data_IF_607433234108
#
_entry.id   IF_607433234108
#
_cell.length_a   1.000
_cell.length_b   1.000
_cell.length_c   1.000
_cell.angle_alpha   90.00
_cell.angle_beta   90.00
_cell.angle_gamma   90.00
#
_symmetry.space_group_name_H-M   'P 1'
#
loop_
_entity.id
_entity.type
_entity.pdbx_description
1 polymer ?
#
# COMPACT_ATOMS: atom_id res chain seq x y z
N UNK A 1 -5.03 1.80 -52.26
CA UNK A 1 -3.60 1.34 -51.91
C UNK A 1 -3.92 1.59 -50.19
N UNK A 2 -3.94 0.59 -49.41
CA UNK A 2 -3.92 -0.18 -47.74
C UNK A 2 -2.19 0.13 -47.33
N UNK A 3 -2.45 0.38 -46.76
CA UNK A 3 -1.09 0.89 -45.29
C UNK A 3 -1.50 0.48 -44.35
N UNK A 4 -1.18 -0.99 -44.16
CA UNK A 4 -1.09 -1.91 -42.86
C UNK A 4 0.37 -1.35 -42.11
N UNK A 5 -0.16 -0.20 -41.40
CA UNK A 5 0.76 -0.06 -40.01
C UNK A 5 0.59 -1.23 -39.03
N UNK A 6 1.93 -1.59 -38.90
CA UNK A 6 2.19 -2.98 -37.97
C UNK A 6 3.12 -2.59 -36.89
N UNK A 7 1.78 -2.34 -36.05
CA UNK A 7 2.33 -1.51 -34.55
C UNK A 7 3.62 -2.77 -34.26
N UNK A 8 4.76 -3.06 -33.76
CA UNK A 8 5.46 -3.78 -33.45
C UNK A 8 5.42 -3.94 -31.87
N UNK A 9 4.75 -5.10 -31.90
CA UNK A 9 4.67 -6.32 -30.73
C UNK A 9 5.75 -6.26 -29.46
N UNK A 10 6.99 -5.99 -29.77
CA UNK A 10 8.04 -5.67 -28.69
C UNK A 10 7.88 -4.66 -28.19
N UNK A 11 7.31 -3.94 -28.56
CA UNK A 11 7.39 -2.44 -26.98
C UNK A 11 6.51 -3.01 -26.28
N UNK A 12 5.23 -3.45 -26.35
CA UNK A 12 3.91 -3.64 -25.51
C UNK A 12 4.49 -4.90 -24.31
N UNK A 13 5.18 -6.21 -24.84
CA UNK A 13 5.30 -7.09 -23.82
C UNK A 13 5.74 -6.34 -22.45
N UNK A 14 6.95 -5.40 -22.24
CA UNK A 14 7.57 -4.99 -21.25
C UNK A 14 6.39 -4.25 -19.97
N UNK A 15 5.26 -3.25 -20.86
CA UNK A 15 4.52 -2.34 -20.44
C UNK A 15 3.44 -3.65 -20.02
N UNK A 16 3.14 -4.15 -20.79
CA UNK A 16 1.65 -5.39 -20.07
C UNK A 16 2.64 -6.45 -18.80
N UNK A 17 3.80 -6.99 -18.74
CA UNK A 17 4.36 -7.22 -17.88
C UNK A 17 4.69 -6.43 -16.78
N UNK A 18 4.57 -5.07 -16.76
CA UNK A 18 4.73 -4.06 -15.80
C UNK A 18 3.16 -4.00 -15.44
N UNK A 19 2.11 -4.04 -15.70
CA UNK A 19 1.04 -4.54 -15.58
C UNK A 19 0.22 -5.44 -14.91
N UNK A 20 1.18 -6.61 -15.23
CA UNK A 20 0.70 -7.98 -14.63
C UNK A 20 1.55 -8.37 -13.38
N UNK A 21 2.59 -7.40 -13.14
CA UNK A 21 2.91 -7.53 -11.57
C UNK A 21 2.34 -6.38 -11.10
N UNK A 22 1.61 -5.34 -11.58
CA UNK A 22 0.77 -4.57 -11.38
C UNK A 22 -0.54 -4.59 -10.42
N UNK A 23 -0.95 -6.07 -11.19
CA UNK A 23 -2.17 -6.44 -10.66
C UNK A 23 -2.28 -7.09 -9.94
N UNK A 24 -1.46 -7.57 -9.16
CA UNK A 24 -1.19 -7.53 -7.69
C UNK A 24 -1.21 -6.78 -6.48
N UNK A 25 -1.07 -5.43 -6.94
CA UNK A 25 -0.45 -4.49 -6.15
C UNK A 25 -1.99 -3.66 -6.18
N UNK A 26 -3.27 -3.70 -7.25
CA UNK A 26 -4.23 -2.93 -6.62
C UNK A 26 -5.29 -3.68 -5.52
N UNK A 27 -4.95 -3.01 -4.65
CA UNK A 27 -6.16 -3.58 -3.55
C UNK A 27 -5.72 -2.75 -2.25
N UNK A 28 -5.02 -1.60 -2.19
CA UNK A 28 -4.31 -1.55 -1.07
C UNK A 28 -4.41 -0.38 -0.69
N UNK A 29 -5.57 0.87 -0.64
CA UNK A 29 -5.50 1.91 0.69
C UNK A 29 -6.61 2.34 1.03
N UNK A 30 -7.03 1.79 2.13
CA UNK A 30 -7.69 2.45 3.28
C UNK A 30 -7.43 2.59 4.17
N UNK A 31 -7.02 3.95 4.90
CA UNK A 31 -6.41 4.40 6.00
C UNK A 31 -7.15 5.65 6.49
N UNK A 32 -7.42 5.35 7.93
CA UNK A 32 -7.46 6.41 8.91
C UNK A 32 -9.33 7.46 8.08
N UNK A 33 -10.10 6.44 8.47
CA UNK A 33 -11.25 6.85 9.47
C UNK A 33 -10.54 7.16 10.67
N UNK A 34 -10.41 8.38 10.63
CA UNK A 34 -10.21 9.00 12.22
C UNK A 34 -11.78 9.19 12.93
N UNK A 35 -12.14 8.48 13.60
CA UNK A 35 -13.53 8.24 14.55
C UNK A 35 -14.77 8.16 13.66
N UNK A 36 -14.73 6.85 13.24
CA UNK A 36 -16.42 6.63 13.00
C UNK A 36 -16.31 5.01 13.32
N UNK A 37 -16.84 4.71 14.54
CA UNK A 37 -17.20 3.27 14.53
C UNK A 37 -15.60 2.25 14.48
N UNK A 38 -16.22 1.57 15.54
CA UNK A 38 -14.69 0.70 16.14
C UNK A 38 -14.42 -0.46 15.15
N UNK A 39 -15.28 -1.02 14.22
CA UNK A 39 -15.18 -2.32 13.43
C UNK A 39 -14.97 -1.46 12.15
N UNK A 40 -15.15 0.01 11.81
CA UNK A 40 -14.63 0.64 10.19
C UNK A 40 -13.53 1.02 10.32
N UNK A 41 -12.66 1.65 11.52
CA UNK A 41 -11.81 1.64 11.96
C UNK A 41 -10.57 0.39 11.85
N UNK A 42 -11.33 -0.48 12.04
CA UNK A 42 -10.20 -1.97 11.95
C UNK A 42 -9.95 -2.48 10.43
N UNK A 43 -11.24 -2.05 9.71
CA UNK A 43 -11.11 -2.64 8.13
C UNK A 43 -10.20 -1.52 7.73
N UNK A 44 -10.28 -0.46 7.78
CA UNK A 44 -9.13 0.75 7.78
C UNK A 44 -7.80 -0.27 7.56
N UNK A 45 -7.37 -0.69 9.22
CA UNK A 45 -5.82 -1.18 9.58
C UNK A 45 -5.59 -2.22 8.81
N UNK A 46 -6.87 -2.98 9.01
CA UNK A 46 -6.15 -4.33 8.44
C UNK A 46 -5.88 -3.87 6.59
N UNK A 47 -6.49 -3.57 6.22
CA UNK A 47 -6.14 -3.01 4.88
C UNK A 47 -4.53 -2.19 4.75
N UNK A 48 -4.79 -1.28 5.30
CA UNK A 48 -3.38 -0.91 5.48
C UNK A 48 -1.97 -1.23 5.48
N UNK A 49 -2.68 -2.45 6.63
CA UNK A 49 -1.27 -3.18 6.69
C UNK A 49 -1.36 -4.03 5.59
N UNK A 50 -2.31 -4.51 4.77
CA UNK A 50 -2.25 -5.51 3.25
C UNK A 50 -1.63 -4.61 2.47
N UNK A 51 -1.41 -3.34 2.27
CA UNK A 51 -1.03 -1.91 1.62
C UNK A 51 0.54 -1.91 1.53
N UNK A 52 0.90 -1.70 2.75
CA UNK A 52 2.12 -1.83 3.41
C UNK A 52 2.99 -3.12 3.19
N UNK A 53 2.08 -4.15 3.08
CA UNK A 53 2.87 -5.32 2.92
C UNK A 53 2.82 -5.70 1.68
N UNK A 54 1.94 -5.42 0.77
CA UNK A 54 2.46 -5.73 -1.06
C UNK A 54 3.22 -4.79 -1.36
N UNK A 55 3.81 -3.39 -1.33
CA UNK A 55 4.79 -2.69 -1.53
C UNK A 55 5.70 -3.34 -1.45
N UNK A 56 5.95 -3.98 0.00
CA UNK A 56 7.44 -4.51 0.79
C UNK A 56 7.64 -6.28 0.02
N UNK A 57 6.34 -6.73 -0.17
CA UNK A 57 6.31 -8.14 -0.56
C UNK A 57 6.83 -8.18 -2.05
N UNK A 58 6.68 -7.41 -3.26
CA UNK A 58 6.70 -6.84 -4.52
C UNK A 58 8.14 -6.46 -4.92
N UNK A 59 8.49 -5.83 -3.60
CA UNK A 59 10.19 -5.43 -3.28
C UNK A 59 11.26 -6.32 -2.71
N UNK A 60 10.81 -7.30 -1.79
CA UNK A 60 11.71 -8.70 -1.06
C UNK A 60 11.63 -9.85 -1.67
N UNK A 61 10.86 -9.93 -2.62
CA UNK A 61 10.72 -11.25 -2.78
C UNK A 61 12.13 -11.39 -4.14
N UNK A 62 12.54 -10.74 -5.02
CA UNK A 62 13.84 -10.75 -6.00
C UNK A 62 15.00 -10.52 -5.23
N UNK A 63 15.29 -10.30 -4.01
CA UNK A 63 16.72 -9.81 -3.52
C UNK A 63 17.68 -11.32 -3.20
N UNK A 64 17.20 -12.22 -4.29
CA UNK A 64 18.43 -13.54 -4.22
C UNK A 64 19.56 -12.72 -5.18
N UNK A 65 20.12 -11.88 -4.70
CA UNK A 65 21.84 -11.35 -5.13
C UNK A 65 22.37 -13.10 -5.33
N UNK A 66 22.54 -13.37 -6.28
CA UNK A 66 23.80 -14.23 -6.39
C UNK A 66 24.77 -13.63 -6.66
N UNK A 67 25.37 -13.67 -5.19
CA UNK A 67 26.69 -13.58 -5.02
C UNK A 67 27.02 -14.29 -6.67
N UNK A 68 27.85 -13.33 -7.38
CA UNK A 68 29.27 -14.07 -8.23
C UNK A 68 29.84 -14.71 -7.83
N UNK A 69 29.74 -16.02 -7.57
CA UNK A 69 31.51 -16.23 -7.55
C UNK A 69 32.70 -15.57 -8.72
N UNK A 70 33.04 -14.72 -8.02
CA UNK A 70 34.36 -14.43 -9.13
C UNK A 70 34.96 -15.53 -8.61
N UNK A 71 35.81 -16.04 -9.86
CA UNK A 71 36.50 -16.78 -10.07
C UNK A 71 37.86 -16.03 -9.99
N UNK A 72 38.31 -15.36 -8.59
CA UNK A 72 39.55 -14.79 -8.55
C UNK A 72 40.29 -15.87 -7.84
N UNK A 73 41.27 -16.68 -8.47
CA UNK A 73 42.94 -17.01 -8.31
C UNK A 73 43.24 -15.98 -7.41
N UNK A 74 43.76 -16.17 -6.02
CA UNK A 74 44.56 -15.42 -5.62
C UNK A 74 44.40 -15.09 -4.05
N UNK A 75 44.81 -15.81 -3.15
CA UNK A 75 45.00 -15.30 -1.73
C UNK A 75 44.57 -16.19 -1.09
N UNK A 76 44.96 -17.54 -0.34
CA UNK A 76 44.67 -17.99 1.11
C UNK A 76 44.61 -16.61 2.56
N UNK A 77 43.79 -15.68 2.17
CA UNK A 77 43.32 -14.94 3.43
C UNK A 77 42.88 -15.68 4.49
N UNK A 78 43.69 -15.29 5.48
CA UNK A 78 43.06 -16.58 6.95
C UNK A 78 41.26 -15.69 7.03
N UNK A 79 40.30 -16.98 6.74
CA UNK A 79 39.04 -16.24 6.63
C UNK A 79 38.47 -15.83 8.30
N UNK A 80 38.79 -14.57 8.90
CA UNK A 80 38.33 -14.50 10.11
C UNK A 80 37.31 -15.15 10.54
N UNK A 81 37.01 -15.60 11.77
CA UNK A 81 36.70 -16.40 12.39
C UNK A 81 34.90 -15.72 12.65
N UNK A 82 33.80 -16.29 11.95
CA UNK A 82 32.28 -15.56 12.23
C UNK A 82 32.08 -15.11 13.73
N UNK A 83 32.04 -13.83 14.15
CA UNK A 83 31.49 -13.35 15.26
C UNK A 83 30.00 -14.02 15.67
N UNK A 84 30.29 -15.04 17.02
CA UNK A 84 28.77 -15.65 16.96
C UNK A 84 28.11 -14.37 17.77
N UNK A 85 26.98 -14.30 17.71
CA UNK A 85 26.10 -13.33 18.82
C UNK A 85 24.88 -14.24 19.51
N UNK A 86 25.19 -14.57 21.00
CA UNK A 86 24.07 -14.99 20.99
C UNK A 86 22.59 -14.55 22.21
N UNK A 87 21.76 -14.63 21.12
CA UNK A 87 20.46 -13.82 21.59
C UNK A 87 19.93 -14.39 22.29
N UNK A 88 19.37 -13.67 23.38
CA UNK A 88 18.30 -13.82 24.91
C UNK A 88 16.85 -14.23 24.62
N UNK A 89 16.62 -14.79 23.32
CA UNK A 89 15.28 -14.79 23.26
C UNK A 89 14.11 -14.45 24.46
N UNK A 90 14.47 -15.21 25.32
CA UNK A 90 13.67 -15.51 26.60
C UNK A 90 13.61 -14.14 27.02
N UNK A 91 14.81 -13.30 27.42
CA UNK A 91 14.64 -11.88 27.51
C UNK A 91 13.44 -11.46 26.74
N UNK A 92 13.58 -11.32 25.37
CA UNK A 92 12.59 -10.41 24.69
C UNK A 92 11.37 -11.37 24.88
N UNK A 93 10.97 -12.38 25.09
CA UNK A 93 9.60 -12.71 25.04
C UNK A 93 9.14 -11.97 26.38
N UNK A 94 9.95 -12.10 27.69
CA UNK A 94 9.24 -11.74 28.74
C UNK A 94 9.35 -10.05 28.80
N UNK A 95 10.35 -9.57 28.14
CA UNK A 95 10.44 -8.09 27.79
C UNK A 95 8.73 -7.63 26.98
N UNK A 96 8.42 -7.97 25.92
CA UNK A 96 7.24 -8.10 25.19
C UNK A 96 5.86 -8.66 26.12
N UNK A 97 5.94 -9.13 27.01
CA UNK A 97 4.52 -9.54 27.92
C UNK A 97 4.35 -8.84 28.52
N UNK A 98 5.86 -8.28 29.48
CA UNK A 98 5.60 -7.09 30.28
C UNK A 98 5.18 -6.06 30.05
N UNK A 99 5.69 -5.36 28.84
CA UNK A 99 5.17 -3.94 27.91
C UNK A 99 4.12 -3.87 27.30
N UNK A 100 3.36 -5.17 26.64
CA UNK A 100 2.41 -5.15 25.71
C UNK A 100 1.36 -6.17 25.88
N UNK A 101 1.54 -7.57 26.16
CA UNK A 101 1.59 -8.48 25.55
C UNK A 101 0.11 -9.27 27.04
N UNK A 102 1.26 -9.04 28.28
CA UNK A 102 0.74 -9.93 29.42
C UNK A 102 -0.42 -9.67 29.98
N UNK A 103 -0.99 -10.56 31.41
CA UNK A 103 -2.11 -9.81 31.85
C UNK A 103 -2.24 -8.53 32.44
N UNK A 104 -1.23 -8.06 33.04
CA UNK A 104 -0.83 -6.83 33.17
C UNK A 104 0.43 -5.60 32.68
N UNK A 105 -0.30 -5.43 31.48
CA UNK A 105 0.81 -5.44 30.52
C UNK A 105 1.52 -3.16 30.88
N UNK A 106 2.94 -3.25 30.96
CA UNK A 106 2.57 -1.74 31.50
C UNK A 106 2.79 -0.44 30.67
N UNK A 107 1.98 -1.28 29.06
CA UNK A 107 1.24 -0.22 28.11
C UNK A 107 0.07 -0.99 27.94
N UNK A 108 -0.71 0.03 28.15
CA UNK A 108 -2.41 0.04 27.62
C UNK A 108 -2.44 -0.13 25.90
N UNK A 109 -3.87 -0.40 25.78
CA UNK A 109 -3.99 -1.16 24.16
C UNK A 109 -3.90 0.18 22.93
N UNK A 110 -3.83 1.13 23.73
CA UNK A 110 -4.15 2.62 23.17
C UNK A 110 -2.15 3.22 22.78
N UNK A 111 -1.68 2.47 23.87
CA UNK A 111 -0.08 2.54 23.58
C UNK A 111 0.41 1.53 22.90
N UNK A 112 -0.01 0.51 22.55
CA UNK A 112 0.29 -0.69 21.90
C UNK A 112 -0.70 -0.11 20.26
N UNK A 113 -1.79 0.32 20.11
CA UNK A 113 -2.32 0.74 19.35
C UNK A 113 -0.94 1.84 18.25
N UNK A 114 -0.63 2.92 19.30
CA UNK A 114 0.37 3.68 19.43
C UNK A 114 1.46 3.28 18.33
N UNK A 115 2.23 2.69 19.03
CA UNK A 115 3.31 2.03 18.61
C UNK A 115 3.14 0.74 17.60
N UNK A 116 2.51 0.14 17.38
CA UNK A 116 2.22 -0.96 16.03
C UNK A 116 1.34 -0.70 15.21
N UNK A 117 0.89 0.33 15.18
CA UNK A 117 -0.67 0.63 14.66
C UNK A 117 -1.58 -0.30 14.07
N UNK A 118 -1.70 -0.48 14.56
CA UNK A 118 -2.58 -1.71 14.67
C UNK A 118 -3.35 -1.56 16.54
N UNK A 119 -4.58 -2.25 16.34
CA UNK A 119 -5.82 -2.43 17.38
C UNK A 119 -5.22 -4.07 17.96
N UNK A 120 -5.67 -4.33 19.20
CA UNK A 120 -5.21 -5.63 20.18
C UNK A 120 -6.01 -6.38 19.26
N UNK A 121 -6.89 -6.54 18.73
CA UNK A 121 -7.85 -7.17 17.61
C UNK A 121 -7.15 -7.44 16.54
N UNK A 122 -6.46 -6.81 15.79
CA UNK A 122 -6.15 -6.88 14.48
C UNK A 122 -5.21 -7.75 14.94
N UNK A 123 -4.51 -7.32 15.67
CA UNK A 123 -3.36 -7.97 16.23
C UNK A 123 -3.33 -9.52 16.18
N UNK A 124 -4.29 -9.75 17.34
CA UNK A 124 -4.68 -11.78 17.59
C UNK A 124 -5.21 -12.13 16.18
N UNK A 125 -6.00 -11.43 15.06
CA UNK A 125 -6.16 -11.30 13.64
C UNK A 125 -5.04 -12.06 13.13
N UNK A 126 -4.13 -11.40 12.81
CA UNK A 126 -2.90 -11.18 12.10
C UNK A 126 -2.07 -12.35 13.37
N UNK A 127 -2.24 -12.51 14.18
CA UNK A 127 -0.79 -13.24 14.86
C UNK A 127 -1.83 -15.14 14.62
N UNK A 128 -3.16 -15.39 14.71
CA UNK A 128 -3.90 -16.12 14.61
C UNK A 128 -3.88 -16.83 13.06
N UNK A 129 -4.16 -16.34 12.30
CA UNK A 129 -3.59 -16.70 10.78
C UNK A 129 -2.45 -16.72 10.32
N UNK A 130 -1.00 -15.63 10.91
CA UNK A 130 0.23 -16.22 10.33
C UNK A 130 0.70 -17.61 10.98
N UNK A 131 0.51 -18.09 12.14
CA UNK A 131 0.43 -18.98 12.88
C UNK A 131 -0.20 -20.19 11.78
N UNK A 132 -1.71 -20.31 11.29
CA UNK A 132 -2.30 -21.17 10.60
C UNK A 132 -1.68 -21.29 9.48
N UNK A 133 -1.10 -20.32 8.91
CA UNK A 133 -0.59 -20.39 6.95
C UNK A 133 0.78 -20.37 7.00
N UNK A 134 1.70 -19.87 7.80
CA UNK A 134 2.91 -20.09 7.55
C UNK A 134 3.90 -20.37 8.99
N UNK A 135 4.44 -21.87 8.69
CA UNK A 135 4.93 -22.24 9.75
C UNK A 135 6.51 -21.67 10.61
N UNK A 136 7.39 -20.36 9.66
CA UNK A 136 7.71 -19.87 10.18
C UNK A 136 7.52 -18.71 11.59
N UNK A 137 6.43 -18.70 11.33
CA UNK A 137 5.41 -18.42 12.41
C UNK A 137 5.31 -19.02 13.62
N UNK A 138 5.34 -20.27 13.42
CA UNK A 138 4.63 -21.16 14.56
C UNK A 138 5.74 -21.29 15.72
N UNK A 139 4.91 -21.42 16.91
CA UNK A 139 6.02 -21.30 18.27
C UNK A 139 7.34 -22.64 17.76
N UNK A 140 7.84 -23.10 18.48
CA UNK A 140 8.80 -23.99 18.18
C UNK A 140 10.21 -24.44 18.86
N UNK A 141 10.88 -24.91 18.50
CA UNK A 141 12.35 -25.29 18.53
C UNK A 141 13.20 -25.14 16.56
N UNK A 142 14.40 -24.49 17.14
CA UNK A 142 15.27 -25.06 15.76
C UNK A 142 16.17 -25.82 15.74
N UNK A 143 16.36 -26.50 15.13
CA UNK A 143 17.56 -27.54 14.26
C UNK A 143 18.51 -27.77 15.77
N UNK A 144 18.70 -27.04 16.73
CA UNK A 144 20.14 -26.91 17.17
C UNK A 144 19.39 -27.08 19.19
N UNK A 145 17.75 -27.36 18.66
CA UNK A 145 16.75 -27.58 20.00
C UNK A 145 16.81 -26.31 21.20
N UNK A 146 16.91 -24.98 20.32
CA UNK A 146 17.06 -24.21 21.33
C UNK A 146 15.30 -23.41 20.65
N UNK A 147 14.83 -22.68 21.63
CA UNK A 147 12.98 -22.29 21.42
C UNK A 147 13.59 -21.22 20.58
N UNK A 148 12.88 -20.98 19.19
CA UNK A 148 12.65 -19.69 17.98
C UNK A 148 12.60 -18.74 19.11
N UNK A 149 12.71 -17.59 18.17
CA UNK A 149 12.16 -16.39 18.50
C UNK A 149 10.05 -16.65 18.10
N UNK A 150 10.04 -15.96 19.02
CA UNK A 150 8.77 -16.11 19.79
C UNK A 150 7.55 -15.80 18.33
N UNK A 151 6.02 -16.04 17.92
CA UNK A 151 5.04 -15.51 17.01
C UNK A 151 5.36 -14.31 17.22
N UNK A 152 5.46 -13.48 18.73
CA UNK A 152 5.11 -12.21 19.01
C UNK A 152 6.17 -11.72 18.52
N UNK A 153 7.17 -11.90 19.10
CA UNK A 153 8.21 -10.76 18.50
C UNK A 153 8.52 -10.85 16.89
N UNK A 154 8.57 -11.79 16.29
CA UNK A 154 8.39 -11.63 14.94
C UNK A 154 7.23 -10.85 14.34
N UNK A 155 6.21 -11.12 14.75
CA UNK A 155 5.13 -10.05 13.81
C UNK A 155 5.23 -8.81 14.51
N UNK A 156 6.04 -8.35 15.87
CA UNK A 156 5.48 -7.44 16.29
C UNK A 156 6.69 -6.23 15.39
N UNK A 157 7.98 -7.18 15.08
CA UNK A 157 9.10 -6.66 14.79
C UNK A 157 8.58 -6.43 13.12
N UNK A 158 7.88 -6.67 11.94
CA UNK A 158 7.17 -6.73 10.90
C UNK A 158 6.30 -5.14 11.00
N UNK A 159 5.39 -5.22 11.80
CA UNK A 159 4.69 -4.47 12.36
C UNK A 159 5.60 -2.99 12.74
N UNK A 160 6.26 -2.93 13.04
CA UNK A 160 7.07 -1.82 13.71
C UNK A 160 8.13 -1.40 12.46
N UNK A 161 8.64 -2.01 12.00
CA UNK A 161 9.10 -1.62 10.44
C UNK A 161 8.23 -0.74 9.52
N UNK A 162 7.02 -1.43 9.32
CA UNK A 162 6.38 -0.69 8.59
C UNK A 162 5.68 0.60 9.44
N UNK A 163 5.56 0.84 10.83
CA UNK A 163 5.08 2.05 11.46
C UNK A 163 6.07 2.68 11.26
N UNK A 164 7.73 2.67 11.00
CA UNK A 164 8.46 3.59 11.48
C UNK A 164 9.39 3.84 9.96
N UNK A 165 9.07 3.07 9.59
CA UNK A 165 10.20 3.05 8.29
C UNK A 165 11.75 3.22 8.38
N UNK A 166 12.00 2.36 9.55
CA UNK A 166 13.63 2.28 9.97
C UNK A 166 14.10 0.91 10.20
N UNK A 167 15.67 0.94 10.08
CA UNK A 167 16.55 -0.13 9.76
C UNK A 167 15.77 -1.25 10.62
N UNK A 168 15.79 -2.76 10.79
CA UNK A 168 15.77 -3.65 11.38
C UNK A 168 16.45 -3.91 12.45
N UNK A 169 17.67 -3.43 12.05
CA UNK A 169 18.93 -3.44 13.11
C UNK A 169 18.22 -2.64 14.48
N UNK A 170 17.51 -1.20 14.22
CA UNK A 170 17.13 -0.33 15.37
C UNK A 170 16.23 -1.24 16.05
N UNK A 171 16.29 -2.68 15.94
CA UNK A 171 14.96 -3.50 17.04
C UNK A 171 15.60 -4.13 17.69
N UNK A 172 16.76 -4.73 17.36
CA UNK A 172 17.79 -6.06 17.88
C UNK A 172 17.97 -6.21 19.19
N UNK A 173 18.10 -5.33 19.66
CA UNK A 173 18.35 -5.08 20.90
C UNK A 173 17.17 -5.31 22.05
N UNK A 174 16.15 -4.82 21.52
CA UNK A 174 14.70 -5.60 22.33
C UNK A 174 14.26 -6.77 21.88
N UNK A 175 14.13 -6.73 20.37
CA UNK A 175 13.78 -7.90 20.50
C UNK A 175 14.67 -9.49 20.53
N UNK A 176 15.84 -9.13 20.30
CA UNK A 176 17.22 -10.33 20.35
C UNK A 176 17.09 -10.98 19.17
N UNK A 177 17.22 -10.63 18.44
CA UNK A 177 16.81 -11.17 16.89
C UNK A 177 18.34 -10.00 15.83
N UNK A 178 19.01 -11.11 15.49
CA UNK A 178 19.85 -11.06 13.98
C UNK A 178 19.05 -10.34 12.89
N UNK A 179 19.67 -9.41 11.82
CA UNK A 179 18.99 -8.82 10.72
C UNK A 179 18.26 -9.53 9.81
N UNK A 180 19.27 -10.84 9.86
CA UNK A 180 18.46 -11.54 8.36
C UNK A 180 17.25 -12.27 8.96
N UNK A 181 17.21 -12.95 10.29
CA UNK A 181 16.06 -13.19 10.60
C UNK A 181 15.14 -11.86 10.98
N UNK A 182 15.27 -10.67 10.98
CA UNK A 182 13.82 -10.06 11.31
C UNK A 182 13.73 -9.42 9.81
N UNK A 183 14.52 -9.49 9.07
CA UNK A 183 13.87 -9.02 7.26
C UNK A 183 13.75 -10.26 6.69
N UNK A 184 13.59 -11.13 7.58
CA UNK A 184 12.66 -12.90 6.90
C UNK A 184 11.24 -12.64 8.27
N UNK A 185 11.00 -12.06 9.08
CA UNK A 185 10.06 -11.60 9.48
C UNK A 185 9.02 -10.32 8.50
N UNK A 186 9.52 -9.85 8.13
CA UNK A 186 9.09 -8.70 7.13
C UNK A 186 8.38 -9.22 5.73
N UNK A 187 9.77 -9.80 4.83
CA UNK A 187 9.36 -10.69 3.97
C UNK A 187 8.23 -11.50 4.01
N UNK A 188 8.22 -12.63 4.88
CA UNK A 188 7.18 -13.33 5.29
C UNK A 188 5.73 -12.72 5.55
N UNK A 189 6.04 -12.39 6.39
CA UNK A 189 4.90 -11.05 7.14
C UNK A 189 4.06 -10.50 5.74
N UNK A 190 4.86 -9.87 5.02
CA UNK A 190 4.30 -8.78 3.83
C UNK A 190 4.02 -10.15 2.57
N UNK A 191 4.38 -11.03 2.40
CA UNK A 191 4.06 -12.17 1.38
C UNK A 191 2.79 -12.59 2.26
N UNK A 192 2.07 -13.00 3.25
CA UNK A 192 0.92 -13.60 3.59
C UNK A 192 0.09 -13.08 3.84
N UNK A 193 0.35 -11.53 4.20
CA UNK A 193 -0.79 -10.77 3.94
C UNK A 193 -1.26 -10.24 2.62
N UNK A 194 -0.75 -10.24 1.70
CA UNK A 194 -0.52 -9.76 0.59
C UNK A 194 -1.90 -11.39 -0.41
N UNK A 195 -1.47 -12.63 0.15
CA UNK A 195 -2.69 -13.40 -0.56
C UNK A 195 -3.56 -13.74 0.77
N UNK A 196 -3.67 -13.28 1.60
CA UNK A 196 -4.75 -13.51 2.73
C UNK A 196 -6.19 -13.27 2.78
N UNK A 197 -6.98 -13.91 2.79
CA UNK A 197 -8.20 -13.53 3.15
C UNK A 197 -8.61 -12.24 3.30
N UNK A 198 -7.32 -11.53 4.18
CA UNK A 198 -7.79 -10.21 4.57
C UNK A 198 -7.56 -9.21 3.22
N UNK A 199 -7.19 -9.77 2.38
CA UNK A 199 -7.37 -9.28 0.87
C UNK A 199 -8.38 -9.42 0.46
N UNK A 200 -8.88 -10.44 0.16
CA UNK A 200 -10.35 -10.22 -0.36
C UNK A 200 -11.51 -10.22 0.86
N UNK A 201 -11.55 -9.80 1.38
CA UNK A 201 -12.52 -9.29 2.00
C UNK A 201 -11.93 -7.39 2.54
N UNK A 202 -10.45 -6.94 2.72
CA UNK A 202 -10.62 -5.76 2.85
C UNK A 202 -10.30 -4.83 1.32
N UNK A 203 -10.44 -5.59 0.20
CA UNK A 203 -9.79 -5.00 -1.11
C UNK A 203 -10.54 -5.87 -2.70
N UNK A 204 -12.17 -5.95 -2.18
CA UNK A 204 -12.76 -6.59 -2.91
C UNK A 204 -13.39 -4.95 -3.83
N UNK A 205 -13.50 -5.39 -5.22
CA UNK A 205 -14.29 -4.15 -6.17
C UNK A 205 -15.31 -3.83 -5.21
N UNK A 206 -16.00 -2.57 -5.37
CA UNK A 206 -17.07 -1.78 -4.66
C UNK A 206 -18.44 -2.62 -5.47
N UNK A 207 -18.92 -2.88 -4.36
CA UNK A 207 -20.59 -3.71 -5.33
C UNK A 207 -21.26 -2.08 -5.27
N UNK A 208 -22.83 -2.70 -5.76
CA UNK A 208 -23.56 -1.71 -5.71
C UNK A 208 -24.13 -1.20 -4.65
N UNK A 209 -24.19 -1.97 -3.56
CA UNK A 209 -24.28 -1.76 -1.99
C UNK A 209 -23.57 -1.17 -1.16
N UNK A 210 -22.47 -1.22 -1.63
CA UNK A 210 -20.90 -0.22 -1.17
C UNK A 210 -21.29 1.22 -2.06
N UNK A 211 -21.69 1.08 -2.97
CA UNK A 211 -21.51 2.33 -4.15
C UNK A 211 -22.88 2.87 -3.43
N UNK A 212 -24.59 2.54 -3.06
CA UNK A 212 -24.95 3.55 -2.48
C UNK A 212 -24.96 3.75 -1.10
N UNK A 213 -24.52 2.98 0.09
CA UNK A 213 -23.63 3.64 0.64
C UNK A 213 -22.62 4.92 0.87
N UNK A 214 -21.79 5.04 0.30
CA UNK A 214 -20.65 5.90 -0.17
C UNK A 214 -21.68 7.41 -0.40
N UNK A 215 -22.39 6.91 -1.80
CA UNK A 215 -22.63 7.85 -2.27
C UNK A 215 -23.43 8.87 -1.42
N UNK A 216 -24.52 7.89 -0.67
CA UNK A 216 -25.53 8.70 0.62
C UNK A 216 -24.74 9.23 1.20
N UNK A 217 -23.12 8.76 1.68
CA UNK A 217 -22.43 9.37 2.45
C UNK A 217 -22.15 11.06 2.10
N UNK A 218 -21.75 10.81 0.82
CA UNK A 218 -21.12 11.83 0.50
C UNK A 218 -22.29 12.46 -0.35
N UNK A 219 -23.61 12.35 -0.84
CA UNK A 219 -24.71 13.29 -0.49
C UNK A 219 -24.58 14.17 0.74
N UNK A 220 -24.88 13.39 1.97
CA UNK A 220 -24.97 13.97 3.06
C UNK A 220 -24.10 15.38 3.53
N UNK A 221 -22.70 14.78 3.27
CA UNK A 221 -21.38 15.58 3.55
C UNK A 221 -21.38 16.49 2.52
N UNK A 222 -21.08 16.51 1.11
CA UNK A 222 -21.17 17.46 0.00
C UNK A 222 -22.35 17.87 -0.76
N UNK A 223 -23.63 17.48 -0.22
CA UNK A 223 -24.55 18.35 -0.74
C UNK A 223 -24.91 17.28 -2.46
N UNK A 224 -24.16 16.98 -2.93
CA UNK A 224 -23.86 16.09 -4.58
C UNK A 224 -24.45 14.80 -4.35
N UNK A 225 -25.60 14.57 -5.18
CA UNK A 225 -25.60 13.20 -5.75
C UNK A 225 -24.57 12.65 -6.78
N UNK A 226 -24.82 11.04 -6.69
CA UNK A 226 -23.85 10.41 -7.52
C UNK A 226 -22.37 10.38 -7.31
N UNK A 227 -22.01 11.07 -6.80
CA UNK A 227 -20.47 10.96 -6.03
C UNK A 227 -20.18 9.62 -5.58
N UNK A 228 -19.01 8.59 -5.72
CA UNK A 228 -18.33 7.71 -5.18
C UNK A 228 -17.20 8.34 -4.74
N UNK A 229 -16.06 8.57 -4.80
CA UNK A 229 -15.22 9.25 -4.19
C UNK A 229 -14.26 10.24 -4.89
N UNK A 230 -13.08 10.19 -5.08
CA UNK A 230 -11.86 11.24 -5.59
C UNK A 230 -10.82 10.44 -6.26
N UNK A 231 -9.92 10.84 -7.05
CA UNK A 231 -8.82 10.45 -7.84
C UNK A 231 -7.83 10.72 -7.86
N UNK A 232 -6.44 10.65 -7.33
CA UNK A 232 -5.04 11.16 -7.48
C UNK A 232 -4.29 10.33 -7.60
N UNK A 233 -2.95 10.93 -7.90
CA UNK A 233 -1.70 10.66 -7.67
C UNK A 233 -0.86 11.24 -6.99
N UNK A 234 0.00 9.92 -6.49
CA UNK A 234 1.02 10.75 -5.41
C UNK A 234 2.09 9.81 -5.49
N UNK A 235 3.63 10.73 -5.29
CA UNK A 235 5.01 10.37 -5.49
C UNK A 235 5.33 9.90 -4.01
N UNK A 236 6.62 8.71 -4.20
CA UNK A 236 6.97 8.19 -2.91
C UNK A 236 8.33 8.41 -3.36
N UNK A 237 9.50 8.72 -2.56
CA UNK A 237 10.62 9.02 -2.66
C UNK A 237 11.53 7.65 -2.79
N UNK A 238 11.75 6.93 -3.80
CA UNK A 238 12.68 6.01 -3.76
C UNK A 238 14.06 6.25 -3.51
N UNK A 239 14.48 5.76 -1.97
CA UNK A 239 15.84 6.13 -1.90
C UNK A 239 17.09 5.54 -2.55
N UNK A 240 16.73 4.08 -2.65
CA UNK A 240 17.93 3.16 -3.46
C UNK A 240 17.65 2.91 -4.45
N UNK A 241 16.71 3.63 -5.53
CA UNK A 241 17.01 3.65 -6.83
C UNK A 241 18.30 3.24 -7.11
N UNK A 242 18.67 1.90 -7.93
CA UNK A 242 19.63 1.73 -9.01
C UNK A 242 19.92 3.00 -10.06
N UNK A 243 21.05 3.63 -10.20
CA UNK A 243 21.82 4.24 -11.27
C UNK A 243 21.03 4.42 -12.33
N UNK A 244 21.03 2.80 -12.93
CA UNK A 244 20.22 2.25 -14.41
C UNK A 244 19.16 2.84 -14.54
N UNK A 245 18.16 3.09 -13.45
CA UNK A 245 16.67 3.24 -13.70
C UNK A 245 16.71 5.19 -12.60
N UNK A 246 17.49 5.70 -12.22
CA UNK A 246 17.04 6.87 -11.68
C UNK A 246 16.52 7.99 -12.89
N UNK A 247 17.11 7.94 -14.49
CA UNK A 247 16.63 8.58 -15.38
C UNK A 247 14.81 8.33 -15.47
N UNK A 248 14.73 6.84 -15.23
CA UNK A 248 13.28 6.34 -15.60
C UNK A 248 12.01 6.42 -14.29
N UNK A 249 12.66 6.97 -13.15
CA UNK A 249 11.91 6.96 -11.85
C UNK A 249 12.23 8.41 -11.69
N UNK A 250 12.92 9.74 -11.98
CA UNK A 250 13.07 10.91 -12.29
C UNK A 250 11.81 11.55 -11.70
N UNK A 251 11.21 11.88 -10.78
CA UNK A 251 10.18 12.42 -10.51
C UNK A 251 10.23 14.14 -10.39
N UNK A 252 9.28 15.18 -10.26
CA UNK A 252 9.24 15.97 -10.67
C UNK A 252 10.01 16.91 -10.34
N UNK A 253 10.66 16.23 -8.72
CA UNK A 253 11.33 16.98 -7.77
C UNK A 253 13.11 16.87 -8.03
N UNK A 254 13.54 15.77 -9.21
CA UNK A 254 14.86 15.63 -9.69
C UNK A 254 14.84 14.47 -8.87
N UNK A 255 14.32 13.55 -7.97
CA UNK A 255 14.42 12.52 -7.08
C UNK A 255 13.96 11.56 -7.95
N UNK A 256 14.00 10.07 -7.60
CA UNK A 256 13.85 8.82 -8.17
C UNK A 256 12.31 8.38 -7.30
N UNK A 257 11.34 8.68 -7.73
CA UNK A 257 9.53 8.58 -7.02
C UNK A 257 8.98 6.89 -7.73
N UNK A 258 8.40 6.56 -6.62
CA UNK A 258 7.52 5.26 -7.74
C UNK A 258 5.92 6.12 -7.13
N UNK A 259 5.20 6.08 -8.27
CA UNK A 259 3.93 6.44 -7.91
C UNK A 259 2.90 5.69 -7.76
N UNK A 260 1.93 6.36 -7.13
CA UNK A 260 1.08 5.68 -6.28
C UNK A 260 -0.40 6.25 -6.96
N UNK A 261 -1.27 5.55 -7.25
CA UNK A 261 -2.69 6.41 -8.12
C UNK A 261 -3.46 5.11 -7.09
N UNK A 262 -4.63 6.72 -6.29
CA UNK A 262 -5.81 5.45 -5.77
C UNK A 262 -7.28 6.94 -5.98
N UNK A 263 -7.83 5.54 -5.69
CA UNK A 263 -9.31 6.26 -5.78
C UNK A 263 -9.60 6.09 -4.33
N UNK A 264 -10.04 6.91 -3.49
CA UNK A 264 -10.76 6.88 -2.37
C UNK A 264 -12.27 7.98 -1.52
N UNK A 265 -13.21 6.92 -0.92
CA UNK A 265 -14.12 7.69 -0.54
C UNK A 265 -14.11 8.65 0.42
N UNK A 266 -15.04 9.52 0.86
CA UNK A 266 -14.87 10.63 2.05
C UNK A 266 -14.26 10.21 3.45
N UNK A 267 -14.80 8.34 3.72
CA UNK A 267 -13.94 8.11 4.95
C UNK A 267 -12.79 7.54 4.82
N UNK A 268 -11.74 8.16 3.63
CA UNK A 268 -10.08 7.73 3.39
C UNK A 268 -10.22 6.07 2.82
N UNK A 269 -11.57 5.10 2.80
CA UNK A 269 -11.35 3.97 2.24
C UNK A 269 -11.04 4.06 0.85
N UNK A 270 -9.91 3.27 0.77
CA UNK A 270 -9.59 3.23 -1.20
C UNK A 270 -10.09 2.45 -1.71
N UNK A 271 -10.98 2.25 -3.02
CA UNK A 271 -11.90 1.41 -3.39
C UNK A 271 -10.80 1.03 -4.38
N UNK A 272 -10.12 2.16 -5.29
CA UNK A 272 -9.09 1.41 -6.13
C UNK A 272 -7.64 2.28 -5.55
N UNK A 273 -6.55 1.32 -5.64
CA UNK A 273 -5.18 1.78 -5.47
C UNK A 273 -3.79 0.97 -6.50
N UNK A 274 -3.06 1.37 -7.33
CA UNK A 274 -2.29 0.71 -7.83
C UNK A 274 -0.65 1.63 -8.02
N UNK A 275 0.42 0.71 -7.50
CA UNK A 275 1.61 1.35 -6.87
C UNK A 275 2.47 0.41 -7.93
N UNK A 276 3.50 1.42 -8.04
CA UNK A 276 4.77 1.03 -9.04
C UNK A 276 5.18 2.10 -10.27
N UNK A 277 4.30 2.71 -10.59
CA UNK A 277 4.39 3.52 -11.73
C UNK A 277 5.94 4.28 -11.54
N UNK A 278 6.49 4.62 -12.81
CA UNK A 278 7.57 5.29 -12.94
C UNK A 278 7.52 6.72 -12.37
N UNK A 279 8.47 7.31 -11.75
CA UNK A 279 8.14 8.68 -11.78
C UNK A 279 8.12 9.79 -12.35
N UNK A 280 8.54 9.50 -13.98
CA UNK A 280 8.90 10.01 -14.86
C UNK A 280 7.39 10.07 -15.30
N UNK A 281 6.88 9.03 -15.44
CA UNK A 281 5.12 9.40 -15.79
C UNK A 281 4.17 10.19 -15.15
N UNK A 282 3.33 11.15 -16.17
CA UNK A 282 2.50 12.13 -15.74
C UNK A 282 1.14 11.44 -15.45
N UNK A 283 0.16 11.70 -15.22
CA UNK A 283 -0.99 11.09 -13.94
C UNK A 283 -2.12 10.91 -15.73
N UNK A 284 -2.06 11.12 -16.76
CA UNK A 284 -2.65 10.95 -17.73
C UNK A 284 -1.92 9.78 -18.32
N UNK A 285 -0.69 9.39 -18.64
CA UNK A 285 -0.07 8.29 -18.73
C UNK A 285 -0.25 7.19 -17.75
N UNK A 286 -0.57 7.52 -16.74
CA UNK A 286 -0.98 6.49 -15.34
C UNK A 286 -2.05 6.02 -15.48
N UNK A 287 -3.17 6.78 -16.00
CA UNK A 287 -4.11 6.58 -16.08
C UNK A 287 -4.45 6.10 -16.68
N UNK A 288 -4.04 5.93 -18.20
CA UNK A 288 -4.46 5.15 -19.69
C UNK A 288 -3.78 3.47 -19.67
N UNK A 289 -2.75 3.27 -18.19
CA UNK A 289 -2.21 2.39 -18.07
C UNK A 289 -3.17 1.76 -16.70
N UNK A 290 -4.26 1.95 -15.88
CA UNK A 290 -4.98 2.09 -14.99
C UNK A 290 -5.73 0.91 -15.03
N UNK A 291 -5.83 -0.04 -14.10
CA UNK A 291 -6.79 -0.92 -13.74
C UNK A 291 -8.13 -0.42 -13.90
N UNK A 292 -8.45 0.49 -13.53
CA UNK A 292 -9.39 1.63 -13.19
C UNK A 292 -10.18 1.94 -14.16
N UNK A 293 -9.03 2.32 -15.10
CA UNK A 293 -10.01 2.46 -16.32
C UNK A 293 -10.50 1.38 -17.40
N UNK A 294 -9.58 0.33 -17.13
CA UNK A 294 -9.78 -0.86 -17.70
C UNK A 294 -11.02 -1.68 -17.20
N UNK A 295 -11.42 -1.80 -15.82
CA UNK A 295 -12.55 -1.71 -15.39
C UNK A 295 -14.00 -1.05 -16.10
N UNK A 296 -13.88 0.21 -16.21
CA UNK A 296 -14.14 1.05 -16.83
C UNK A 296 -14.88 0.58 -18.43
N UNK A 297 -13.90 0.05 -19.31
CA UNK A 297 -14.09 -0.29 -20.73
C UNK A 297 -14.36 -1.52 -20.81
N UNK A 298 -14.21 -2.26 -19.59
CA UNK A 298 -15.03 -3.79 -19.97
C UNK A 298 -16.19 -3.98 -19.40
N UNK A 299 -16.87 -2.92 -18.65
CA UNK A 299 -18.00 -2.75 -18.41
C UNK A 299 -18.41 -3.43 -16.80
N UNK A 300 -17.37 -3.05 -16.28
CA UNK A 300 -16.86 -4.55 -14.78
C UNK A 300 -17.44 -3.21 -13.72
N UNK A 301 -17.67 -1.94 -14.33
CA UNK A 301 -17.99 -0.34 -13.55
C UNK A 301 -19.36 0.14 -13.60
N UNK A 302 -20.25 -0.48 -14.40
CA UNK A 302 -21.59 -0.65 -14.59
C UNK A 302 -22.36 -0.76 -13.91
N UNK A 303 -21.81 -2.25 -13.18
CA UNK A 303 -22.32 -3.27 -11.91
C UNK A 303 -22.64 -2.39 -10.55
N UNK A 304 -21.69 -1.31 -10.52
CA UNK A 304 -22.64 -0.43 -9.39
C UNK A 304 -23.04 0.68 -9.77
N UNK A 305 -23.53 0.90 -10.95
CA UNK A 305 -24.35 2.25 -11.04
C UNK A 305 -25.84 1.58 -11.15
N UNK A 306 -26.42 3.15 -10.13
CA UNK A 306 -27.87 3.29 -10.12
C UNK A 306 -28.47 5.06 -10.54
N UNK A 307 -29.72 4.72 -10.82
CA UNK A 307 -30.31 5.88 -11.31
C UNK A 307 -30.22 7.13 -9.91
N UNK A 308 -29.85 8.25 -10.43
CA UNK A 308 -30.24 8.95 -9.10
C UNK A 308 -30.74 10.33 -9.95
N UNK A 309 -30.68 11.76 -8.97
CA UNK A 309 -31.34 13.07 -9.49
C UNK A 309 -31.06 13.81 -9.58
N UNK A 310 -30.55 14.95 -10.05
CA UNK A 310 -29.61 16.18 -10.22
C UNK A 310 -30.51 17.27 -10.88
N UNK A 311 -31.05 18.09 -10.16
CA UNK A 311 -31.96 19.06 -10.33
C UNK A 311 -33.17 19.53 -11.47
N UNK A 312 -33.40 17.74 -11.54
CA UNK A 312 -35.06 17.65 -11.79
C UNK A 312 -34.38 16.67 -13.16
N UNK A 313 -32.91 16.38 -13.37
CA UNK A 313 -32.54 15.28 -14.43
C UNK A 313 -31.80 14.00 -13.44
N UNK A 314 -32.41 12.97 -14.16
CA UNK A 314 -31.67 11.49 -14.37
C UNK A 314 -30.70 11.23 -14.72
N UNK A 315 -29.34 10.96 -13.77
CA UNK A 315 -28.47 10.36 -14.46
C UNK A 315 -28.36 8.92 -14.08
N UNK A 316 -27.36 8.23 -14.65
CA UNK A 316 -27.35 6.86 -14.34
C UNK A 316 -26.04 6.36 -14.21
N UNK A 317 -25.25 6.92 -14.36
CA UNK A 317 -23.65 6.60 -14.18
C UNK A 317 -23.60 7.45 -12.59
N UNK A 318 -22.63 6.65 -11.58
CA UNK A 318 -21.81 7.06 -10.64
C UNK A 318 -20.50 7.99 -10.94
N UNK A 319 -20.46 9.12 -10.76
CA UNK A 319 -19.03 10.13 -10.55
C UNK A 319 -17.95 9.93 -9.57
N UNK A 320 -16.80 10.29 -10.05
CA UNK A 320 -15.66 10.66 -9.11
C UNK A 320 -15.19 11.70 -9.31
N UNK A 321 -14.31 12.84 -8.42
CA UNK A 321 -14.01 13.98 -8.66
C UNK A 321 -11.92 14.01 -9.02
N UNK A 322 -11.68 14.48 -9.95
CA UNK A 322 -10.42 14.33 -10.78
C UNK A 322 -9.26 15.86 -10.88
N UNK A 323 -8.34 15.70 -10.72
CA UNK A 323 -7.52 16.96 -10.89
C UNK A 323 -7.84 17.09 -13.06
N UNK A 324 -7.22 18.34 -13.02
CA UNK A 324 -7.87 19.37 -13.89
C UNK A 324 -7.32 18.41 -15.51
N UNK A 325 -5.84 17.74 -15.04
CA UNK A 325 -5.11 16.95 -16.00
C UNK A 325 -5.81 15.30 -17.07
N UNK A 326 -6.57 15.02 -15.93
CA UNK A 326 -7.34 13.81 -16.54
C UNK A 326 -8.31 14.24 -17.86
N UNK A 327 -8.13 12.86 -18.93
CA UNK A 327 -9.27 12.53 -19.87
C UNK A 327 -10.62 13.28 -19.21
N UNK A 328 -11.15 14.37 -20.48
CA UNK A 328 -12.95 14.22 -20.27
C UNK A 328 -13.50 12.75 -20.00
N UNK A 329 -14.02 12.11 -19.41
CA UNK A 329 -14.71 10.72 -19.15
C UNK A 329 -16.23 11.60 -19.06
N UNK A 330 -17.13 10.60 -18.69
CA UNK A 330 -18.27 10.66 -18.56
C UNK A 330 -18.77 10.79 -17.09
N UNK A 331 -17.71 10.09 -16.18
CA UNK A 331 -17.65 9.93 -14.79
C UNK A 331 -16.84 10.59 -14.46
N UNK A 332 -15.82 11.72 -14.91
CA UNK A 332 -14.72 12.34 -14.07
C UNK A 332 -15.55 13.79 -14.53
N UNK A 333 -15.74 14.38 -12.77
CA UNK A 333 -16.04 15.90 -12.56
C UNK A 333 -14.50 16.89 -12.45
N UNK A 334 -14.33 17.59 -13.10
CA UNK A 334 -13.15 18.27 -12.61
C UNK A 334 -13.52 19.56 -12.41
N UNK A 335 -12.01 20.82 -12.15
CA UNK A 335 -12.36 21.56 -11.94
C UNK A 335 -12.81 22.74 -13.21
N UNK A 336 -13.48 23.84 -13.60
CA UNK A 336 -13.24 24.55 -14.70
C UNK A 336 -12.09 24.93 -15.05
N UNK A 337 -10.97 25.25 -15.88
CA UNK A 337 -10.00 25.87 -15.94
C UNK A 337 -10.37 27.11 -16.50
N UNK A 338 -11.20 27.65 -17.32
CA UNK A 338 -11.64 29.38 -17.25
C UNK A 338 -12.89 29.36 -17.25
N UNK A 339 -13.41 29.49 -15.90
CA UNK A 339 -14.70 29.73 -15.50
C UNK A 339 -15.07 31.28 -16.26
N UNK A 340 -16.47 31.10 -16.91
CA UNK A 340 -16.73 32.21 -17.36
C UNK A 340 -17.49 33.60 -16.71
N UNK A 341 -18.14 32.66 -15.14
CA UNK A 341 -18.70 33.38 -14.14
C UNK A 341 -18.50 32.85 -12.99
N UNK A 342 -18.95 33.89 -12.26
CA UNK A 342 -19.07 33.37 -11.20
C UNK A 342 -19.50 32.01 -10.25
N UNK A 343 -20.76 31.23 -10.89
CA UNK A 343 -21.04 30.07 -10.54
C UNK A 343 -19.89 29.06 -10.79
N UNK A 344 -19.71 28.99 -12.26
CA UNK A 344 -18.09 28.35 -12.54
C UNK A 344 -17.28 28.34 -11.30
N UNK A 345 -16.74 29.41 -10.79
CA UNK A 345 -15.17 29.63 -10.05
C UNK A 345 -15.90 29.06 -9.00
N UNK A 346 -17.27 29.56 -8.80
CA UNK A 346 -17.88 28.48 -7.29
C UNK A 346 -17.34 26.97 -7.37
N UNK A 347 -17.98 26.34 -8.30
CA UNK A 347 -18.30 25.14 -8.87
C UNK A 347 -16.78 24.68 -8.35
N UNK A 348 -15.65 25.20 -9.35
CA UNK A 348 -13.91 24.60 -9.52
C UNK A 348 -13.75 24.58 -8.15
N UNK A 349 -13.81 26.06 -7.36
CA UNK A 349 -14.12 25.72 -5.90
C UNK A 349 -14.46 24.74 -4.82
N UNK A 350 -15.08 24.04 -5.40
CA UNK A 350 -15.77 23.53 -3.86
C UNK A 350 -15.50 21.87 -4.83
N UNK A 351 -15.14 22.09 -6.24
CA UNK A 351 -14.74 20.00 -6.56
C UNK A 351 -13.33 20.21 -6.12
N UNK A 352 -12.24 21.28 -5.76
CA UNK A 352 -11.28 21.14 -5.87
C UNK A 352 -10.80 21.19 -3.72
N UNK A 353 -11.84 21.85 -3.54
CA UNK A 353 -12.35 21.25 -1.92
C UNK A 353 -12.59 20.06 -1.61
N UNK A 354 -13.48 19.54 -2.41
CA UNK A 354 -13.91 17.99 -2.22
C UNK A 354 -12.73 16.90 -2.68
N UNK A 355 -12.27 17.59 -3.32
CA UNK A 355 -11.07 16.65 -4.15
C UNK A 355 -9.78 16.07 -3.31
N UNK A 356 -9.80 17.22 -2.31
CA UNK A 356 -8.83 17.13 -1.16
C UNK A 356 -8.72 15.71 -0.35
N UNK A 357 -10.04 15.39 -0.43
CA UNK A 357 -10.22 13.66 0.47
C UNK A 357 -9.12 12.80 0.13
N UNK A 358 -8.71 12.27 -1.17
CA UNK A 358 -7.52 11.77 -2.05
C UNK A 358 -6.16 12.26 -1.22
N UNK A 359 -6.37 13.38 -1.02
CA UNK A 359 -5.00 14.35 -0.74
C UNK A 359 -4.20 13.93 0.56
N UNK A 360 -5.87 14.69 1.49
CA UNK A 360 -5.73 14.00 2.96
C UNK A 360 -5.35 11.95 3.12
N UNK A 361 -5.73 11.53 2.35
CA UNK A 361 -6.04 10.10 2.25
C UNK A 361 -4.26 9.92 2.20
N UNK A 362 -3.39 10.21 1.28
CA UNK A 362 -2.41 10.16 1.42
C UNK A 362 -1.35 10.60 2.40
N UNK A 363 -1.50 11.36 2.87
CA UNK A 363 -0.90 12.13 3.52
C UNK A 363 -1.12 11.37 5.11
N UNK A 364 -2.32 10.85 5.46
CA UNK A 364 -2.99 10.41 6.96
C UNK A 364 -2.06 8.70 6.56
N UNK A 365 -1.83 8.18 5.56
CA UNK A 365 -1.26 7.13 4.79
C UNK A 365 0.38 7.22 4.90
N UNK A 366 0.68 8.02 4.48
CA UNK A 366 2.43 8.36 5.17
C UNK A 366 2.45 8.60 6.42
N UNK A 367 2.04 9.03 6.96
CA UNK A 367 1.87 9.29 8.55
C UNK A 367 1.69 8.35 9.29
N UNK A 368 0.83 7.54 8.86
CA UNK A 368 0.20 5.91 10.25
C UNK A 368 1.69 4.94 9.66
N UNK A 369 2.41 5.05 8.39
CA UNK A 369 3.11 3.75 8.06
C UNK A 369 4.22 5.11 7.36
N UNK A 370 4.92 5.73 8.44
CA UNK A 370 6.19 6.64 8.18
C UNK A 370 7.39 5.74 7.15
N UNK A 371 7.23 4.42 7.20
CA UNK A 371 7.75 3.58 5.92
C UNK A 371 7.32 4.34 4.58
N UNK A 372 6.29 4.65 4.34
CA UNK A 372 6.20 5.36 3.11
C UNK A 372 6.51 7.14 2.84
N UNK A 373 6.90 7.97 3.93
CA UNK A 373 6.77 8.99 4.76
C UNK A 373 8.62 9.21 3.97
N UNK A 374 9.35 8.44 4.07
CA UNK A 374 10.83 7.98 4.31
C UNK A 374 11.20 7.71 2.66
N UNK A 375 12.71 8.02 2.21
CA UNK A 375 12.77 7.63 0.77
C UNK A 375 13.06 5.86 1.88
N UNK A 376 12.00 5.41 0.24
CA UNK A 376 11.83 3.64 0.22
C UNK A 376 13.51 2.92 0.39
N UNK A 377 14.05 1.94 1.20
CA UNK A 377 15.05 1.79 1.29
C UNK A 377 15.19 0.58 0.11
N UNK A 378 14.66 0.22 -0.30
CA UNK A 378 14.82 -1.17 -1.80
C UNK A 378 15.60 -1.46 -3.00
N UNK A 379 15.98 -1.88 -3.52
CA UNK A 379 16.42 -2.63 -4.75
C UNK A 379 14.76 -3.28 -5.25
N UNK A 380 14.54 -2.30 -5.83
CA UNK A 380 13.73 -3.20 -6.83
C UNK A 380 14.28 -3.70 -8.33
N UNK A 381 14.78 -5.16 -8.13
CA UNK A 381 15.44 -6.39 -8.94
C UNK A 381 14.31 -7.03 -9.19
N UNK A 382 14.06 -6.75 -10.47
CA UNK A 382 13.77 -8.26 -11.31
C UNK A 382 11.78 -8.65 -10.84
N UNK A 383 10.71 -7.81 -11.66
CA UNK A 383 9.63 -8.42 -11.83
C UNK A 383 9.67 -7.32 -13.08
N UNK A 384 10.45 -7.93 -14.31
CA UNK A 384 9.58 -7.32 -15.45
C UNK A 384 10.35 -8.79 -16.46
#
# INVERSE_FOLDING_TARGET
MSGNHNLDNTTFLPLVAAAAGTVLIAGVFSAAAVALDEEDGERATCQNIGIAAEVISSNLLDGRSKRHASNGSGGHGEKKPRRYVCWDRQRAKLCIMNDYLGSQPSFGPEDFKRVFRVSWRTYNQLRNYLCHVQPFFRPGFDATKREKVSTDAKLLIALKYLAYGTTVNAFRDYFQVGESTAMKCVKLFTKEITTSPFRQEYFRSMTQGDAKRVEALHTAVHGVRGMIGSLDCSHIVWGNCPVAHHGQYQGKEGKPTIVVEAMVDYTLYAWHAVFGYCGTLNDVTIWDNSLLLQAMCDGSFEDIDFPFNIGGEVFQQLWMLVDGIYPPLSRFVKPISVPLGETEALFSLWQESKRKDVERFFGVFKKKFNFFAKPVPFFLWRTF
#
